data_IF_409097342708
#
_entry.id   IF_409097342708
#
_cell.length_a   1.000
_cell.length_b   1.000
_cell.length_c   1.000
_cell.angle_alpha   90.00
_cell.angle_beta   90.00
_cell.angle_gamma   90.00
#
_symmetry.space_group_name_H-M   'P 1'
#
loop_
_entity.id
_entity.type
_entity.pdbx_description
1 polymer ?
#
# COMPACT_ATOMS: atom_id res chain seq x y z
N UNK A 1 -9.59 13.44 22.36
CA UNK A 1 -10.07 12.10 21.63
C UNK A 1 -8.81 11.30 21.07
N UNK A 2 -8.99 9.79 21.61
CA UNK A 2 -8.08 9.06 21.53
C UNK A 2 -7.95 8.48 20.08
N UNK A 3 -7.20 9.12 19.13
CA UNK A 3 -7.57 8.73 17.34
C UNK A 3 -6.43 7.50 17.12
N UNK A 4 -5.46 7.09 18.25
CA UNK A 4 -4.83 6.34 18.50
C UNK A 4 -5.53 4.70 18.73
N UNK A 5 -6.72 4.71 19.54
CA UNK A 5 -7.74 3.48 19.39
C UNK A 5 -8.41 3.11 18.33
N UNK A 6 -8.65 4.21 17.45
CA UNK A 6 -9.50 3.83 16.07
C UNK A 6 -9.26 3.48 15.12
N UNK A 7 -7.93 3.52 14.95
CA UNK A 7 -7.01 3.42 13.70
C UNK A 7 -7.01 2.01 13.26
N UNK A 8 -6.68 1.56 14.42
CA UNK A 8 -6.90 0.00 14.25
C UNK A 8 -8.27 -0.94 13.56
N UNK A 9 -9.75 -0.51 14.14
CA UNK A 9 -10.79 -0.60 13.99
C UNK A 9 -10.68 -0.10 12.28
N UNK A 10 -10.80 1.00 12.06
CA UNK A 10 -10.69 1.33 10.52
C UNK A 10 -10.14 0.34 9.60
N UNK A 11 -8.54 0.37 9.97
CA UNK A 11 -8.02 -0.70 8.86
C UNK A 11 -8.49 -1.90 8.84
N UNK A 12 -8.97 -2.72 9.90
CA UNK A 12 -9.50 -3.68 10.05
C UNK A 12 -10.76 -3.68 9.00
N UNK A 13 -11.77 -2.92 9.40
CA UNK A 13 -13.22 -2.59 8.42
C UNK A 13 -12.74 -2.53 6.54
N UNK A 14 -11.51 -1.26 6.55
CA UNK A 14 -11.48 -1.17 5.06
C UNK A 14 -10.70 -2.61 4.87
N UNK A 15 -9.83 -3.38 5.36
CA UNK A 15 -9.61 -4.25 5.21
C UNK A 15 -10.39 -5.77 4.86
N UNK A 16 -11.31 -5.98 5.20
CA UNK A 16 -12.36 -6.57 5.20
C UNK A 16 -13.21 -6.59 3.89
N UNK A 17 -13.40 -4.92 3.95
CA UNK A 17 -13.98 -4.85 2.64
C UNK A 17 -13.19 -4.62 1.02
N UNK A 18 -11.95 -4.73 1.32
CA UNK A 18 -11.03 -5.08 0.50
C UNK A 18 -11.14 -6.66 0.17
N UNK A 19 -10.84 -7.78 0.88
CA UNK A 19 -10.97 -9.09 0.87
C UNK A 19 -12.05 -9.20 0.67
N UNK A 20 -13.44 -8.37 1.05
CA UNK A 20 -14.88 -9.08 0.32
C UNK A 20 -14.74 -8.88 -1.36
N UNK A 21 -14.16 -7.32 -1.63
CA UNK A 21 -13.91 -7.17 -2.80
C UNK A 21 -12.66 -7.84 -3.76
N UNK A 22 -12.30 -8.35 -3.36
CA UNK A 22 -10.93 -9.35 -3.86
C UNK A 22 -11.85 -10.50 -3.70
N UNK A 23 -12.51 -11.47 -3.22
CA UNK A 23 -13.10 -13.11 -3.22
C UNK A 23 -14.24 -12.51 -4.21
N UNK A 24 -14.77 -11.31 -5.01
CA UNK A 24 -16.12 -11.11 -5.96
C UNK A 24 -15.02 -10.85 -7.14
N UNK A 25 -13.77 -10.83 -7.20
CA UNK A 25 -13.21 -10.80 -8.26
C UNK A 25 -13.27 -9.35 -8.89
N UNK A 26 -13.64 -8.43 -7.84
CA UNK A 26 -14.19 -6.64 -8.21
C UNK A 26 -13.15 -6.04 -7.88
N UNK A 27 -11.60 -6.30 -7.47
CA UNK A 27 -10.63 -5.33 -6.78
C UNK A 27 -10.32 -4.22 -7.44
N UNK A 28 -10.85 -3.88 -8.86
CA UNK A 28 -10.97 -2.73 -9.84
C UNK A 28 -11.65 -1.62 -9.03
N UNK A 29 -12.65 -1.87 -8.60
CA UNK A 29 -13.31 -0.66 -7.74
C UNK A 29 -12.80 -0.28 -6.42
N UNK A 30 -11.71 -1.52 -6.32
CA UNK A 30 -10.59 -0.72 -4.94
C UNK A 30 -9.50 0.70 -5.56
N UNK A 31 -9.59 0.77 -7.09
CA UNK A 31 -8.77 1.66 -7.45
C UNK A 31 -9.28 3.01 -7.68
N UNK A 32 -10.97 3.20 -7.19
CA UNK A 32 -11.15 4.25 -6.89
C UNK A 32 -10.97 4.96 -5.78
N UNK A 33 -10.76 4.11 -4.70
CA UNK A 33 -10.33 4.00 -3.19
C UNK A 33 -8.61 4.41 -3.49
N UNK A 34 -8.30 3.91 -4.12
CA UNK A 34 -6.56 3.67 -4.21
C UNK A 34 -6.55 5.54 -5.01
N UNK A 35 -7.08 6.00 -6.07
CA UNK A 35 -7.07 7.31 -6.58
C UNK A 35 -7.39 8.54 -6.01
N UNK A 36 -8.49 8.24 -5.07
CA UNK A 36 -8.78 9.25 -4.46
C UNK A 36 -7.74 9.32 -2.85
N UNK A 37 -7.56 8.69 -2.59
CA UNK A 37 -6.13 8.05 -2.01
C UNK A 37 -4.95 9.30 -1.77
N UNK A 38 -4.70 9.29 -3.06
CA UNK A 38 -3.51 9.81 -4.31
C UNK A 38 -3.77 11.41 -4.04
N UNK A 39 -5.06 11.75 -4.05
CA UNK A 39 -5.71 13.25 -4.60
C UNK A 39 -5.88 13.30 -2.97
N UNK A 40 -6.34 12.69 -1.98
CA UNK A 40 -6.91 13.34 -0.47
C UNK A 40 -4.64 13.60 0.08
N UNK A 41 -3.80 11.94 -0.11
CA UNK A 41 -2.61 12.29 0.29
C UNK A 41 -1.90 13.36 0.02
N UNK A 42 -2.04 13.82 -0.91
CA UNK A 42 -1.38 15.13 -1.35
C UNK A 42 -2.24 16.27 -0.28
N UNK A 43 -3.20 15.79 0.67
CA UNK A 43 -3.87 17.51 1.53
C UNK A 43 -3.29 16.86 2.97
N UNK A 44 -3.74 15.82 2.69
CA UNK A 44 -3.46 14.54 4.33
C UNK A 44 -2.08 13.90 4.37
N UNK A 45 -1.58 13.87 3.73
CA UNK A 45 -0.12 13.10 4.09
C UNK A 45 -0.59 11.30 4.47
N UNK A 46 0.33 11.17 5.24
CA UNK A 46 0.11 9.97 6.05
C UNK A 46 -0.60 9.43 7.05
N UNK A 47 -1.80 10.16 7.04
CA UNK A 47 -3.07 9.78 7.18
C UNK A 47 -4.17 8.66 6.45
N UNK A 48 -3.51 8.96 5.17
CA UNK A 48 -4.34 7.56 4.53
C UNK A 48 -3.84 6.51 4.80
N UNK A 49 -2.07 6.26 4.57
CA UNK A 49 -1.62 5.35 5.25
C UNK A 49 -1.90 4.70 5.90
N UNK A 50 -1.89 5.74 6.89
CA UNK A 50 -2.45 4.72 8.22
C UNK A 50 -3.98 4.15 8.86
N UNK A 51 -5.06 4.52 7.94
CA UNK A 51 -6.31 4.08 8.07
C UNK A 51 -6.93 3.43 6.75
N UNK A 52 -6.59 3.33 5.53
CA UNK A 52 -7.35 3.09 4.53
C UNK A 52 -6.42 2.07 3.90
N UNK A 53 -5.15 2.20 3.40
CA UNK A 53 -4.20 1.45 3.03
C UNK A 53 -4.28 -0.04 3.32
N UNK A 54 -5.12 -1.26 2.84
CA UNK A 54 -5.08 -2.47 2.53
C UNK A 54 -3.39 -3.15 3.06
N UNK A 55 -2.68 -2.10 2.07
CA UNK A 55 -1.12 -2.82 2.26
C UNK A 55 -0.08 -2.66 3.78
N UNK A 56 -0.63 -1.08 4.41
CA UNK A 56 -0.17 -1.07 6.13
C UNK A 56 -0.77 -2.01 6.86
N UNK A 57 -2.28 -2.37 6.54
CA UNK A 57 -2.71 -3.87 7.32
C UNK A 57 -2.03 -5.08 7.54
N UNK A 58 -1.26 -4.85 6.44
CA UNK A 58 -0.81 -6.41 6.80
C UNK A 58 0.46 -6.18 6.99
N UNK A 59 1.39 -5.17 6.45
CA UNK A 59 3.08 -5.05 6.67
C UNK A 59 3.09 -4.69 8.38
N UNK A 60 2.38 -4.30 8.27
CA UNK A 60 2.28 -3.64 10.35
C UNK A 60 2.53 -4.88 11.20
N UNK A 61 1.38 -5.61 11.17
CA UNK A 61 1.52 -7.02 12.18
C UNK A 61 2.84 -7.83 11.77
N UNK A 62 3.21 -7.95 10.46
CA UNK A 62 4.48 -8.80 10.10
C UNK A 62 5.80 -8.27 10.85
N UNK A 63 5.68 -6.82 10.63
CA UNK A 63 6.78 -6.04 11.43
C UNK A 63 6.98 -6.31 12.64
N UNK A 64 6.18 -5.92 13.39
CA UNK A 64 6.03 -6.70 15.08
C UNK A 64 6.33 -7.66 15.34
N UNK A 65 5.31 -8.76 14.54
CA UNK A 65 6.12 -10.78 14.24
C UNK A 65 7.29 -10.50 13.96
N UNK A 66 7.78 -10.24 13.41
CA UNK A 66 9.74 -10.12 12.51
C UNK A 66 10.28 -9.61 14.03
N UNK A 67 9.49 -8.43 14.45
CA UNK A 67 10.73 -7.64 15.55
C UNK A 67 10.15 -8.13 17.24
N UNK A 68 9.55 -9.36 17.31
CA UNK A 68 9.31 -10.24 18.39
C UNK A 68 9.85 -11.26 17.88
N UNK A 69 10.45 -11.96 16.73
CA UNK A 69 11.30 -13.54 16.68
C UNK A 69 12.42 -12.69 16.40
N UNK A 70 13.32 -11.32 17.01
CA UNK A 70 14.73 -11.01 16.77
C UNK A 70 15.40 -10.85 15.08
N UNK A 71 14.14 -10.85 14.76
CA UNK A 71 14.73 -10.49 12.80
C UNK A 71 14.48 -8.93 12.46
N UNK A 72 14.54 -8.40 13.06
CA UNK A 72 14.89 -6.75 13.21
C UNK A 72 15.37 -6.62 11.63
N UNK A 73 14.88 -6.20 10.72
CA UNK A 73 14.92 -6.17 9.28
C UNK A 73 16.39 -5.42 9.13
N UNK A 74 17.43 -6.63 8.15
CA UNK A 74 18.86 -5.72 7.99
C UNK A 74 18.39 -4.52 7.19
N UNK A 75 19.79 -3.80 7.13
CA UNK A 75 19.89 -2.06 6.55
C UNK A 75 18.92 -2.19 5.19
N UNK A 76 18.68 -1.14 5.51
CA UNK A 76 17.82 -0.41 3.69
C UNK A 76 19.11 -0.62 3.17
N UNK A 77 19.00 -1.54 1.87
CA UNK A 77 20.19 -1.25 0.88
C UNK A 77 20.12 -0.27 0.06
N UNK A 78 21.69 0.62 -0.22
CA UNK A 78 21.12 1.67 -0.72
C UNK A 78 20.80 2.31 -1.80
N UNK A 79 20.00 1.12 -3.00
CA UNK A 79 19.50 1.18 -3.31
C UNK A 79 18.50 1.84 -3.63
N UNK A 80 17.83 1.42 -2.06
CA UNK A 80 16.38 1.96 -1.65
C UNK A 80 16.33 3.30 -1.01
N UNK A 81 17.58 3.62 -0.41
CA UNK A 81 18.04 4.85 -0.07
C UNK A 81 17.26 6.15 -1.14
N UNK A 82 17.44 5.83 -2.48
CA UNK A 82 17.37 7.12 -3.37
C UNK A 82 16.26 7.03 -3.33
N UNK A 83 15.67 8.73 -4.25
CA UNK A 83 14.68 8.75 -4.84
C UNK A 83 13.71 8.21 -5.85
N UNK A 84 15.51 7.85 -6.77
CA UNK A 84 15.05 6.53 -8.10
C UNK A 84 14.01 5.36 -7.67
N UNK A 85 14.00 4.31 -6.86
CA UNK A 85 12.92 3.44 -6.93
C UNK A 85 11.42 4.35 -6.19
N UNK A 86 11.26 5.18 -5.36
CA UNK A 86 10.27 5.78 -5.54
C UNK A 86 9.18 6.29 -6.24
N UNK A 87 10.11 7.13 -7.38
CA UNK A 87 10.05 7.94 -8.45
C UNK A 87 9.34 6.38 -9.38
N UNK A 88 10.23 5.62 -9.84
CA UNK A 88 9.96 4.51 -10.77
C UNK A 88 8.77 3.69 -10.35
N UNK A 89 8.25 3.19 -9.19
CA UNK A 89 7.37 2.97 -8.23
C UNK A 89 5.99 3.61 -8.35
N UNK A 90 6.21 4.88 -8.48
CA UNK A 90 5.31 6.36 -8.68
C UNK A 90 4.37 5.99 -10.38
N UNK A 91 5.84 6.06 -11.40
CA UNK A 91 5.46 5.86 -12.74
C UNK A 91 4.71 4.70 -12.82
N UNK A 92 5.35 3.91 -12.24
CA UNK A 92 4.68 2.39 -12.55
C UNK A 92 2.59 2.19 -12.29
N UNK A 93 2.88 3.02 -10.86
CA UNK A 93 1.49 3.07 -10.34
C UNK A 93 0.62 3.53 -11.32
N UNK A 94 1.19 4.76 -12.01
CA UNK A 94 0.50 6.11 -12.94
C UNK A 94 0.41 5.40 -13.76
N UNK A 95 1.44 4.08 -14.66
CA UNK A 95 0.55 3.08 -15.41
C UNK A 95 -0.23 2.54 -15.83
N UNK A 96 0.00 1.50 -14.22
CA UNK A 96 -0.51 0.63 -14.09
C UNK A 96 -2.05 1.40 -13.83
N UNK A 97 -2.64 2.21 -13.26
CA UNK A 97 -3.91 3.12 -13.16
C UNK A 97 -4.33 3.13 -14.75
N UNK A 98 -3.47 3.67 -15.71
CA UNK A 98 -4.22 4.00 -16.99
C UNK A 98 -4.73 2.79 -18.04
N UNK A 99 -3.76 1.91 -17.13
CA UNK A 99 -3.74 0.16 -17.86
C UNK A 99 -5.16 -0.37 -17.49
N UNK A 100 -5.17 -0.12 -15.87
CA UNK A 100 -6.21 -0.65 -15.43
C UNK A 100 -7.65 -0.09 -15.68
N UNK A 101 -7.73 1.21 -15.85
CA UNK A 101 -8.94 2.04 -16.34
C UNK A 101 -9.00 1.66 -18.00
N UNK A 102 -8.25 1.33 -18.90
CA UNK A 102 -8.56 1.03 -20.13
C UNK A 102 -8.96 -0.33 -20.08
N UNK A 103 -8.57 -1.50 -19.24
CA UNK A 103 -9.34 -2.70 -18.79
C UNK A 103 -10.62 -3.08 -18.37
N UNK A 104 -11.18 -1.86 -17.46
CA UNK A 104 -12.29 -1.51 -17.35
C UNK A 104 -13.21 -1.02 -18.25
N UNK A 105 -12.68 -0.52 -19.43
CA UNK A 105 -13.65 0.18 -20.15
C UNK A 105 -13.46 -0.95 -21.26
N UNK A 106 -12.62 -1.82 -21.56
CA UNK A 106 -12.69 -2.89 -22.67
C UNK A 106 -13.32 -3.95 -21.62
N UNK A 107 -13.84 -4.31 -20.76
CA UNK A 107 -14.49 -5.39 -19.94
C UNK A 107 -13.89 -6.75 -19.22
N UNK A 108 -12.17 -6.19 -19.38
CA UNK A 108 -11.36 -6.92 -19.08
C UNK A 108 -10.82 -6.77 -17.27
N UNK A 109 -10.51 -7.31 -16.77
CA UNK A 109 -10.21 -7.44 -15.23
C UNK A 109 -8.21 -7.35 -14.49
N UNK A 110 -7.98 -6.32 -14.41
CA UNK A 110 -6.59 -5.92 -14.23
C UNK A 110 -6.46 -5.37 -12.67
N UNK A 111 -6.08 -6.81 -12.07
CA UNK A 111 -5.61 -6.75 -10.47
C UNK A 111 -4.30 -6.00 -10.01
N UNK A 112 -4.52 -4.50 -10.14
CA UNK A 112 -3.33 -3.49 -9.72
C UNK A 112 -2.93 -3.98 -8.51
N UNK A 113 -4.20 -3.72 -7.81
CA UNK A 113 -4.04 -3.71 -5.89
C UNK A 113 -3.61 -4.37 -5.98
N UNK A 114 -3.45 -5.91 -6.98
CA UNK A 114 -3.24 -7.19 -5.68
C UNK A 114 -1.57 -7.25 -5.95
N UNK A 115 -1.61 -6.81 -7.42
CA UNK A 115 0.15 -7.01 -7.53
C UNK A 115 1.02 -5.85 -6.27
N UNK A 116 0.15 -4.46 -6.37
CA UNK A 116 1.30 -3.36 -4.95
C UNK A 116 1.52 -4.39 -3.66
N UNK A 117 -0.32 -4.59 -3.13
CA UNK A 117 0.12 -5.30 -2.28
C UNK A 117 1.43 -6.66 -2.09
N UNK A 118 1.59 -7.72 -2.84
CA UNK A 118 2.18 -8.59 -2.91
C UNK A 118 3.38 -8.30 -2.85
N UNK A 119 3.73 -6.68 -3.55
CA UNK A 119 4.98 -6.32 -3.63
C UNK A 119 6.17 -5.63 -2.32
N UNK A 120 4.91 -5.09 -1.75
CA UNK A 120 4.55 -4.44 -0.26
C UNK A 120 4.79 -5.62 0.86
N UNK A 121 4.28 -6.45 0.67
CA UNK A 121 4.10 -7.84 1.83
C UNK A 121 5.94 -8.08 1.08
N UNK A 122 6.35 -8.50 0.37
CA UNK A 122 7.97 -9.25 -0.29
C UNK A 122 8.83 -8.01 0.15
N UNK A 123 8.70 -7.17 0.22
CA UNK A 123 9.55 -6.11 0.23
C UNK A 123 9.61 -6.12 1.61
N UNK A 124 9.07 -5.46 2.61
CA UNK A 124 8.58 -5.60 4.18
C UNK A 124 9.47 -7.30 4.75
N UNK A 125 9.15 -8.33 4.24
CA UNK A 125 9.67 -9.62 4.98
C UNK A 125 11.04 -9.84 4.10
N UNK A 126 11.28 -9.71 3.26
CA UNK A 126 12.83 -9.51 2.92
C UNK A 126 13.35 -8.43 3.42
N UNK A 127 12.88 -6.96 3.72
CA UNK A 127 14.06 -6.17 4.32
C UNK A 127 13.38 -5.84 5.32
N UNK A 128 12.51 -4.47 5.40
CA UNK A 128 11.77 -4.00 7.02
C UNK A 128 10.60 -3.52 6.21
N UNK A 129 9.30 -2.79 6.73
CA UNK A 129 8.11 -2.28 6.70
C UNK A 129 8.55 -0.90 5.68
N UNK A 130 9.67 -0.05 7.26
CA UNK A 130 10.56 1.64 6.12
C UNK A 130 10.82 1.17 4.87
N UNK A 131 11.45 0.64 4.14
CA UNK A 131 11.91 -0.13 2.82
C UNK A 131 10.48 -0.25 2.21
N UNK A 132 9.40 -0.63 2.65
CA UNK A 132 8.70 -0.29 1.51
C UNK A 132 7.94 1.14 1.33
N UNK A 133 7.77 1.92 2.62
CA UNK A 133 7.42 2.70 3.36
C UNK A 133 7.92 4.20 2.27
N UNK A 134 9.54 3.91 2.53
CA UNK A 134 10.29 4.95 1.62
C UNK A 134 9.76 5.17 -0.07
N UNK A 135 9.84 3.86 -0.53
CA UNK A 135 9.60 3.81 -1.98
C UNK A 135 7.78 3.71 -2.24
N UNK A 136 6.91 3.45 -1.48
CA UNK A 136 5.18 3.61 -1.74
C UNK A 136 4.95 5.07 -2.36
N UNK A 137 4.91 5.21 -3.40
CA UNK A 137 4.10 6.73 -3.88
C UNK A 137 3.28 7.45 -3.22
N UNK A 138 3.01 6.90 -1.87
CA UNK A 138 2.45 7.47 -0.89
C UNK A 138 3.14 8.16 0.04
N UNK A 139 4.67 7.77 0.39
CA UNK A 139 5.66 8.18 1.18
C UNK A 139 6.54 9.56 0.66
N UNK A 140 6.48 10.23 2.05
CA UNK A 140 6.52 11.34 2.22
C UNK A 140 6.39 12.36 1.25
N UNK A 141 5.49 13.16 1.35
CA UNK A 141 4.78 14.69 1.62
C UNK A 141 5.17 14.81 2.52
N UNK A 142 6.26 15.55 3.40
CA UNK A 142 6.81 16.02 4.63
C UNK A 142 7.76 14.95 5.14
#
# INVERSE_FOLDING_TARGET
MQISKIRPFIQVLFFIIFLRTFISGQTQFWMVFVFLSIIFAGIFGRYYCGFICPINTIIHPIQILKNKAGFSGKNIPNFLKSEKPRLLLMLLFIVGLGITVNAMINGSRFPLPIIIISIGVLTTLLFNENSWHRICAHGDFY
#
